data_IF_782837468549
#
_entry.id   IF_782837468549
#
_cell.length_a   1.000
_cell.length_b   1.000
_cell.length_c   1.000
_cell.angle_alpha   90.00
_cell.angle_beta   90.00
_cell.angle_gamma   90.00
#
_symmetry.space_group_name_H-M   'P 1'
#
loop_
_entity.id
_entity.type
_entity.pdbx_description
1 polymer ?
#
# COMPACT_ATOMS: atom_id res chain seq x y z
N UNK A 1 5.64 -18.70 -26.38
CA UNK A 1 5.12 -18.33 -25.51
C UNK A 1 5.58 -18.62 -24.20
N UNK A 2 6.09 -18.31 -23.77
CA UNK A 2 7.25 -18.74 -22.61
C UNK A 2 6.34 -18.76 -20.98
N UNK A 3 5.66 -20.00 -21.06
CA UNK A 3 4.84 -20.56 -19.83
C UNK A 3 5.91 -20.32 -18.81
N UNK A 4 5.94 -19.32 -17.73
CA UNK A 4 6.63 -19.38 -16.71
C UNK A 4 6.42 -20.15 -15.82
N UNK A 5 7.42 -20.72 -15.31
CA UNK A 5 7.77 -21.79 -14.30
C UNK A 5 7.20 -22.12 -13.54
N UNK A 6 6.58 -21.27 -12.53
CA UNK A 6 5.46 -21.30 -11.51
C UNK A 6 3.89 -21.69 -12.23
N UNK A 7 3.54 -21.13 -13.51
CA UNK A 7 2.21 -22.15 -14.07
C UNK A 7 2.24 -23.63 -14.56
N UNK A 8 3.48 -23.76 -15.08
CA UNK A 8 3.77 -25.42 -15.23
C UNK A 8 3.64 -26.14 -14.25
N UNK A 9 4.64 -25.94 -13.09
CA UNK A 9 3.89 -26.33 -11.65
C UNK A 9 2.32 -26.61 -11.49
N UNK A 10 1.90 -25.72 -11.38
CA UNK A 10 0.18 -24.52 -10.88
C UNK A 10 -0.89 -26.34 -11.45
N UNK A 11 -0.23 -26.27 -12.99
CA UNK A 11 -0.85 -27.41 -13.96
C UNK A 11 -0.42 -28.64 -13.99
N UNK A 12 0.99 -28.59 -13.46
CA UNK A 12 1.30 -29.95 -13.10
C UNK A 12 0.52 -31.09 -11.95
N UNK A 13 0.20 -30.20 -10.81
CA UNK A 13 -0.58 -30.77 -9.70
C UNK A 13 -1.94 -31.18 -9.65
N UNK A 14 -2.20 -31.90 -8.53
CA UNK A 14 -4.06 -32.20 -8.88
C UNK A 14 -4.77 -30.68 -8.55
N UNK A 15 -5.97 -31.04 -8.75
CA UNK A 15 -6.78 -29.65 -8.56
C UNK A 15 -7.55 -29.69 -7.14
N UNK A 16 -7.41 -30.68 -6.55
CA UNK A 16 -7.84 -30.68 -4.92
C UNK A 16 -6.71 -30.78 -4.11
N UNK A 17 -5.74 -30.90 -4.37
CA UNK A 17 -4.41 -30.77 -3.34
C UNK A 17 -3.76 -29.10 -3.64
N UNK A 18 -3.99 -28.21 -5.06
CA UNK A 18 -4.13 -27.01 -5.02
C UNK A 18 -5.16 -26.26 -4.37
N UNK A 19 -6.10 -26.72 -4.28
CA UNK A 19 -7.46 -25.63 -3.53
C UNK A 19 -6.80 -26.08 -1.77
N UNK A 20 -7.04 -27.11 -1.56
CA UNK A 20 -6.21 -27.17 -0.06
C UNK A 20 -5.47 -26.84 0.17
N UNK A 21 -3.81 -26.73 -0.46
CA UNK A 21 -2.25 -25.73 -0.34
C UNK A 21 -2.75 -24.12 -0.40
N UNK A 22 -3.85 -23.75 -1.76
CA UNK A 22 -4.36 -22.56 -1.72
C UNK A 22 -4.83 -21.73 -0.60
N UNK A 23 -5.60 -22.45 0.03
CA UNK A 23 -7.19 -22.38 0.73
C UNK A 23 -5.67 -21.45 2.36
N UNK A 24 -4.67 -22.74 2.93
CA UNK A 24 -3.52 -22.52 3.54
C UNK A 24 -2.88 -21.15 3.78
N UNK A 25 -2.46 -21.15 2.44
CA UNK A 25 -1.93 -20.21 2.01
C UNK A 25 -2.67 -18.92 2.51
N UNK A 26 -3.44 -18.34 1.61
CA UNK A 26 -4.07 -17.35 1.74
C UNK A 26 -4.86 -16.92 3.34
N UNK A 27 -4.82 -17.64 4.37
CA UNK A 27 -5.60 -18.08 5.98
C UNK A 27 -3.83 -17.23 6.52
N UNK A 28 -2.99 -18.16 6.10
CA UNK A 28 -1.70 -17.43 6.48
C UNK A 28 -0.81 -15.96 5.99
N UNK A 29 -1.52 -15.94 4.77
CA UNK A 29 -0.80 -14.64 3.91
C UNK A 29 -1.30 -13.55 4.94
N UNK A 30 -0.38 -12.57 4.90
CA UNK A 30 -0.97 -11.15 5.52
C UNK A 30 -0.72 -11.57 6.94
N UNK A 31 -0.83 -12.42 7.72
CA UNK A 31 -1.04 -12.62 9.61
C UNK A 31 1.02 -12.70 9.49
N UNK A 32 1.30 -11.31 10.21
CA UNK A 32 2.67 -11.54 10.83
C UNK A 32 2.92 -12.07 11.89
N UNK A 33 2.18 -13.22 12.60
CA UNK A 33 1.98 -14.14 13.62
C UNK A 33 2.56 -15.70 13.25
N UNK A 34 3.03 -15.41 11.30
CA UNK A 34 3.74 -16.17 10.69
C UNK A 34 5.16 -15.80 10.11
N UNK A 35 6.03 -16.46 10.63
CA UNK A 35 7.02 -15.92 9.85
C UNK A 35 7.40 -16.99 8.41
N UNK A 36 6.83 -17.81 7.98
CA UNK A 36 6.67 -18.53 6.99
C UNK A 36 5.32 -19.21 6.58
N UNK A 37 5.22 -19.27 5.30
CA UNK A 37 3.92 -19.40 4.85
C UNK A 37 3.17 -20.57 5.01
N UNK A 38 4.23 -22.18 5.23
CA UNK A 38 4.30 -23.34 4.94
C UNK A 38 5.49 -23.45 6.70
N UNK A 39 5.50 -24.29 6.86
CA UNK A 39 6.21 -25.13 8.58
C UNK A 39 6.77 -25.96 7.62
N UNK A 40 7.83 -26.65 8.00
CA UNK A 40 8.99 -27.43 7.63
C UNK A 40 8.66 -28.78 7.52
N UNK A 41 7.63 -28.83 8.51
CA UNK A 41 6.94 -30.07 8.51
C UNK A 41 5.63 -30.20 7.57
N UNK A 42 5.05 -29.37 7.25
CA UNK A 42 3.90 -28.84 6.30
C UNK A 42 4.84 -28.85 5.02
N UNK A 43 6.01 -28.10 4.53
CA UNK A 43 7.04 -28.39 3.10
C UNK A 43 7.10 -30.12 2.68
N UNK A 44 7.24 -30.90 4.06
CA UNK A 44 7.93 -32.27 3.97
C UNK A 44 6.13 -32.77 3.28
N UNK A 45 5.88 -32.57 4.06
CA UNK A 45 3.52 -33.19 3.80
C UNK A 45 3.34 -32.43 2.15
N UNK A 46 3.73 -31.55 1.80
CA UNK A 46 3.04 -31.18 0.66
C UNK A 46 4.17 -31.56 -0.07
N UNK A 47 5.41 -31.76 -0.05
CA UNK A 47 6.55 -32.36 -1.03
C UNK A 47 5.73 -33.83 -1.54
N UNK A 48 5.65 -34.78 -0.59
CA UNK A 48 5.44 -35.54 -0.22
C UNK A 48 3.69 -36.34 -1.25
N UNK A 49 2.82 -35.25 -0.55
CA UNK A 49 1.51 -35.30 -1.58
C UNK A 49 1.55 -35.05 -3.07
N UNK A 50 1.85 -34.02 -3.03
CA UNK A 50 1.97 -33.17 -4.51
C UNK A 50 3.32 -33.84 -5.31
N UNK A 51 3.84 -35.08 -4.67
CA UNK A 51 5.19 -35.25 -5.44
C UNK A 51 6.17 -33.85 -6.13
N UNK A 52 6.09 -32.58 -5.51
CA UNK A 52 7.09 -32.04 -6.20
C UNK A 52 8.33 -32.18 -5.65
N UNK A 53 9.12 -31.00 -6.16
CA UNK A 53 10.57 -30.92 -5.44
C UNK A 53 10.39 -29.32 -4.77
N UNK A 54 10.95 -29.45 -3.45
CA UNK A 54 11.49 -28.27 -3.07
C UNK A 54 11.33 -26.53 -3.57
N UNK A 55 12.04 -26.23 -4.54
CA UNK A 55 11.91 -25.21 -5.61
C UNK A 55 10.63 -25.48 -6.24
N UNK A 56 9.57 -26.43 -6.56
CA UNK A 56 8.73 -25.87 -7.46
C UNK A 56 7.95 -25.85 -6.05
N UNK A 57 7.62 -26.35 -4.74
CA UNK A 57 7.23 -25.89 -4.02
C UNK A 57 7.03 -24.55 -3.61
N UNK A 58 8.24 -23.93 -3.74
CA UNK A 58 8.50 -22.36 -3.39
C UNK A 58 7.80 -22.00 -4.48
N UNK A 59 8.21 -22.08 -5.56
CA UNK A 59 7.75 -21.78 -6.84
C UNK A 59 6.13 -21.85 -7.20
N UNK A 60 5.45 -22.77 -6.64
CA UNK A 60 4.17 -22.41 -5.99
C UNK A 60 3.43 -22.04 -5.12
N UNK A 61 4.21 -21.72 -3.99
CA UNK A 61 3.65 -20.63 -2.89
C UNK A 61 3.73 -19.32 -3.22
N UNK A 62 5.12 -18.77 -3.83
CA UNK A 62 5.80 -17.49 -4.25
C UNK A 62 4.27 -17.41 -5.43
N UNK A 63 3.84 -18.03 -6.32
CA UNK A 63 2.91 -17.79 -7.39
C UNK A 63 1.56 -17.79 -6.97
N UNK A 64 1.26 -18.56 -5.89
CA UNK A 64 -0.08 -18.81 -5.18
C UNK A 64 -0.39 -17.32 -4.27
N UNK A 65 1.04 -16.69 -3.66
CA UNK A 65 0.96 -15.06 -2.68
C UNK A 65 0.60 -13.90 -3.74
N UNK A 66 1.44 -14.39 -4.55
CA UNK A 66 1.96 -13.25 -6.14
C UNK A 66 0.12 -12.86 -6.19
N UNK A 67 -0.27 -14.06 -6.75
CA UNK A 67 -1.55 -13.58 -7.07
C UNK A 67 -2.93 -13.61 -6.56
N UNK A 68 -2.81 -13.88 -4.85
CA UNK A 68 -3.49 -13.52 -4.29
C UNK A 68 -3.71 -12.13 -3.41
N UNK A 69 -2.43 -11.75 -3.41
CA UNK A 69 -2.20 -10.14 -3.30
C UNK A 69 -2.56 -9.42 -4.34
N UNK A 70 -2.22 -9.38 -5.46
CA UNK A 70 -2.81 -8.26 -6.90
C UNK A 70 -4.11 -8.65 -6.60
N UNK A 71 -5.09 -10.12 -6.51
CA UNK A 71 -6.30 -9.68 -6.66
C UNK A 71 -6.97 -9.09 -5.46
N UNK A 72 -6.41 -9.39 -4.56
CA UNK A 72 -6.51 -8.37 -3.11
C UNK A 72 -6.40 -6.80 -3.19
N UNK A 73 -5.40 -5.97 -4.15
CA UNK A 73 -5.08 -5.09 -4.14
C UNK A 73 -6.57 -4.31 -5.20
N UNK A 74 -6.59 -5.18 -6.34
CA UNK A 74 -7.58 -4.59 -7.72
C UNK A 74 -9.05 -4.81 -6.75
N UNK A 75 -9.12 -6.23 -5.51
CA UNK A 75 -10.26 -5.78 -5.36
C UNK A 75 -11.43 -6.56 -6.11
N UNK A 76 -10.72 -7.80 -6.68
CA UNK A 76 -11.31 -8.10 -8.28
C UNK A 76 -12.62 -9.50 -7.61
N UNK A 77 -13.31 -9.39 -8.18
CA UNK A 77 -14.69 -10.27 -8.03
C UNK A 77 -14.27 -11.28 -8.67
N UNK A 78 -14.32 -12.86 -7.98
CA UNK A 78 -14.17 -14.12 -8.02
C UNK A 78 -13.96 -14.49 -9.77
N UNK A 79 -14.89 -14.31 -10.52
CA UNK A 79 -15.40 -14.46 -12.07
C UNK A 79 -14.37 -14.03 -12.92
N UNK A 80 -14.00 -12.07 -12.37
CA UNK A 80 -12.81 -11.92 -12.66
C UNK A 80 -11.86 -12.37 -12.53
N UNK A 81 -11.19 -12.53 -11.51
CA UNK A 81 -10.14 -13.44 -10.76
C UNK A 81 -9.88 -14.93 -11.51
N UNK A 82 -10.85 -15.54 -12.03
CA UNK A 82 -10.53 -16.59 -12.65
C UNK A 82 -10.34 -16.13 -14.22
N UNK A 83 -11.06 -15.73 -14.59
CA UNK A 83 -10.81 -15.28 -16.20
C UNK A 83 -9.72 -14.62 -16.43
N UNK A 84 -8.69 -14.29 -15.44
CA UNK A 84 -7.42 -13.44 -15.28
C UNK A 84 -6.54 -14.39 -15.29
N UNK A 85 -6.61 -15.86 -14.66
CA UNK A 85 -6.25 -16.77 -14.34
C UNK A 85 -5.61 -17.59 -15.47
N UNK A 86 -6.47 -17.82 -16.26
CA UNK A 86 -6.98 -18.13 -17.30
C UNK A 86 -6.26 -18.16 -18.20
N UNK A 87 -7.05 -16.77 -19.15
CA UNK A 87 -6.45 -15.79 -20.26
C UNK A 87 -5.46 -15.02 -20.34
N UNK A 88 -4.51 -14.77 -19.16
CA UNK A 88 -3.07 -13.64 -18.44
C UNK A 88 -2.81 -14.82 -18.15
N UNK A 89 -2.83 -16.08 -17.63
CA UNK A 89 -1.92 -16.50 -16.97
C UNK A 89 -1.36 -17.65 -17.42
N UNK A 90 -2.54 -18.55 -18.42
CA UNK A 90 -2.16 -19.58 -18.42
C UNK A 90 -2.50 -20.59 -17.70
N UNK A 91 -3.32 -20.66 -16.59
CA UNK A 91 -3.22 -21.54 -16.03
C UNK A 91 -4.73 -22.12 -16.44
N UNK A 92 -4.81 -23.80 -15.90
CA UNK A 92 -5.77 -24.75 -16.57
C UNK A 92 -7.27 -24.29 -15.64
N UNK A 93 -8.17 -24.48 -16.59
CA UNK A 93 -9.73 -23.91 -16.67
C UNK A 93 -9.91 -24.39 -15.11
N UNK A 94 -10.15 -26.18 -14.91
CA UNK A 94 -10.11 -26.63 -13.90
C UNK A 94 -9.53 -26.32 -12.80
N UNK A 95 -8.31 -25.96 -12.47
CA UNK A 95 -6.64 -25.40 -11.72
C UNK A 95 -7.72 -23.49 -11.44
N UNK A 96 -8.02 -22.97 -12.31
CA UNK A 96 -8.17 -21.73 -11.88
C UNK A 96 -9.81 -21.80 -11.76
N UNK A 97 -10.53 -22.67 -11.37
CA UNK A 97 -12.21 -22.72 -10.89
C UNK A 97 -11.68 -22.65 -9.24
N UNK A 98 -10.98 -24.03 -9.24
CA UNK A 98 -10.71 -23.95 -7.49
C UNK A 98 -9.97 -23.24 -6.77
N UNK A 99 -9.46 -22.35 -7.52
CA UNK A 99 -7.90 -21.06 -6.75
C UNK A 99 -9.59 -20.05 -6.61
N UNK A 100 -10.82 -19.90 -7.60
CA UNK A 100 -12.08 -18.98 -7.30
C UNK A 100 -12.02 -19.29 -6.54
N UNK A 101 -12.95 -20.42 -6.10
CA UNK A 101 -13.81 -20.88 -5.08
C UNK A 101 -12.84 -20.91 -3.65
N UNK A 102 -12.05 -21.34 -4.00
CA UNK A 102 -10.92 -20.37 -2.42
C UNK A 102 -10.74 -18.91 -2.09
N UNK A 103 -10.82 -18.11 -3.61
CA UNK A 103 -11.16 -16.56 -3.69
C UNK A 103 -12.45 -16.26 -2.74
N UNK A 104 -13.55 -16.60 -3.30
CA UNK A 104 -14.90 -16.15 -2.93
C UNK A 104 -15.10 -16.87 -1.48
N UNK A 105 -14.15 -17.59 -0.83
CA UNK A 105 -14.54 -17.96 0.61
C UNK A 105 -13.85 -17.35 1.06
N UNK A 106 -12.51 -16.90 0.77
CA UNK A 106 -11.26 -16.43 1.78
C UNK A 106 -11.18 -14.77 1.26
N UNK A 107 -11.13 -14.32 0.62
CA UNK A 107 -10.64 -13.07 0.16
C UNK A 107 -11.45 -11.69 0.90
N UNK A 108 -13.03 -12.02 1.48
CA UNK A 108 -13.17 -10.71 2.42
C UNK A 108 -12.41 -10.43 4.03
N UNK A 109 -11.81 -11.97 4.17
CA UNK A 109 -11.13 -11.94 5.29
C UNK A 109 -9.74 -11.82 4.95
N UNK A 110 -9.19 -11.83 4.03
CA UNK A 110 -7.83 -11.88 3.58
C UNK A 110 -7.94 -10.42 3.00
N UNK A 111 -8.09 -9.96 2.49
CA UNK A 111 -8.55 -8.30 1.99
C UNK A 111 -8.62 -7.54 3.08
N UNK A 112 -10.01 -8.26 4.20
CA UNK A 112 -9.29 -7.12 5.58
C UNK A 112 -8.53 -7.19 6.60
N UNK A 113 -7.77 -8.37 6.78
CA UNK A 113 -6.41 -8.50 7.53
C UNK A 113 -5.18 -7.63 6.55
N UNK A 114 -5.53 -7.30 5.25
CA UNK A 114 -4.42 -6.63 4.51
C UNK A 114 -5.27 -5.28 4.47
N UNK A 115 -6.20 -5.33 4.48
CA UNK A 115 -6.65 -3.33 5.14
C UNK A 115 -5.96 -3.08 6.69
N UNK A 116 -6.17 -4.29 7.64
CA UNK A 116 -5.75 -4.12 8.97
C UNK A 116 -3.86 -3.69 8.27
N UNK A 117 -3.40 -4.38 8.01
CA UNK A 117 -2.12 -4.27 7.74
C UNK A 117 -1.56 -3.02 7.06
N UNK A 118 -1.76 -2.37 6.13
CA UNK A 118 -2.18 -0.92 5.17
C UNK A 118 -2.44 0.09 5.56
N UNK A 119 -3.82 -0.14 6.01
CA UNK A 119 -4.62 0.82 7.07
C UNK A 119 -3.62 1.00 8.30
N UNK A 120 -3.04 0.22 8.56
CA UNK A 120 -2.14 0.14 9.83
C UNK A 120 -0.75 -0.13 9.23
N UNK A 121 -0.56 0.59 8.48
CA UNK A 121 1.30 0.80 7.50
C UNK A 121 1.86 1.55 9.07
N UNK A 122 2.60 0.77 9.65
CA UNK A 122 3.38 0.82 10.98
C UNK A 122 2.95 2.53 11.27
N UNK A 123 3.09 2.92 10.60
CA UNK A 123 2.89 4.60 11.22
C UNK A 123 1.74 5.14 10.48
N UNK A 124 0.55 4.83 11.27
CA UNK A 124 -0.63 5.74 11.15
C UNK A 124 -0.74 7.03 11.83
N UNK A 125 -0.70 8.48 11.27
CA UNK A 125 -0.98 9.73 11.74
C UNK A 125 -2.56 9.38 12.75
N UNK A 126 -1.62 9.82 14.11
CA UNK A 126 -2.39 9.51 15.22
C UNK A 126 -2.58 10.82 15.62
N UNK A 127 -1.74 12.55 15.80
CA UNK A 127 -2.64 13.56 15.55
C UNK A 127 -1.32 14.44 15.31
N UNK A 128 -2.07 15.72 15.07
CA UNK A 128 -0.91 16.78 14.21
C UNK A 128 -1.01 18.27 14.40
N UNK A 129 0.10 18.50 15.29
CA UNK A 129 -0.11 20.02 15.46
C UNK A 129 0.32 21.01 14.70
N UNK A 130 0.28 22.58 14.37
CA UNK A 130 0.59 23.49 13.28
C UNK A 130 1.10 24.34 13.89
N UNK A 131 1.78 25.00 13.42
CA UNK A 131 2.19 26.24 13.47
C UNK A 131 2.68 27.54 12.42
N UNK A 132 2.06 28.33 12.19
CA UNK A 132 2.19 29.34 11.41
C UNK A 132 3.31 30.27 11.96
N UNK A 133 4.17 30.79 11.04
CA UNK A 133 5.29 31.77 11.10
C UNK A 133 4.99 33.10 10.41
N UNK A 134 5.29 34.26 10.69
CA UNK A 134 5.03 34.93 10.10
C UNK A 134 6.24 36.08 9.98
N UNK A 135 7.10 35.96 9.05
CA UNK A 135 8.21 37.33 9.18
C UNK A 135 7.53 38.44 8.37
N UNK A 136 7.33 39.52 8.93
CA UNK A 136 6.99 40.85 8.39
C UNK A 136 8.06 41.18 8.50
N UNK A 137 8.80 41.45 7.46
CA UNK A 137 10.07 42.62 7.01
C UNK A 137 9.57 43.58 7.34
N UNK A 138 10.02 44.54 8.21
CA UNK A 138 10.39 46.14 8.69
C UNK A 138 11.29 46.18 7.68
N UNK A 139 11.67 47.34 6.76
CA UNK A 139 12.32 48.20 6.79
C UNK A 139 13.00 49.04 7.82
N UNK A 140 14.48 48.40 7.77
CA UNK A 140 14.85 49.28 9.18
C UNK A 140 15.59 50.35 8.09
N UNK A 141 14.37 51.54 8.38
CA UNK A 141 14.85 52.83 8.12
C UNK A 141 15.96 53.31 9.40
N UNK A 142 17.31 53.31 8.80
CA UNK A 142 17.94 53.67 9.93
C UNK A 142 18.28 55.03 10.12
N UNK A 143 18.31 56.02 11.30
CA UNK A 143 17.64 57.33 11.75
C UNK A 143 18.92 58.07 11.44
N UNK A 144 19.92 58.30 10.50
CA UNK A 144 20.97 58.84 10.38
C UNK A 144 21.44 59.50 9.01
N UNK A 145 20.94 59.56 7.99
CA UNK A 145 21.40 60.47 7.07
C UNK A 145 20.22 61.46 6.59
N UNK A 146 20.44 62.89 6.41
CA UNK A 146 19.86 63.46 6.22
C UNK A 146 19.82 63.79 4.37
N UNK A 147 18.53 64.58 3.94
CA UNK A 147 18.10 65.60 2.68
C UNK A 147 18.17 64.51 1.71
N UNK A 148 17.15 64.56 1.05
CA UNK A 148 16.18 63.84 -0.16
C UNK A 148 14.79 63.76 -0.31
N UNK A 149 14.27 64.77 -1.33
CA UNK A 149 12.85 64.80 -1.49
C UNK A 149 12.15 63.48 -1.43
N UNK A 150 11.36 63.11 -1.05
CA UNK A 150 10.35 61.52 -1.00
C UNK A 150 10.01 61.01 -2.42
N UNK A 151 10.94 60.26 -2.80
CA UNK A 151 10.55 59.31 -4.04
C UNK A 151 9.74 58.25 -3.34
N UNK A 152 8.29 58.36 -3.83
CA UNK A 152 6.93 57.25 -3.80
C UNK A 152 7.72 55.75 -4.71
N UNK A 153 8.17 54.97 -3.41
CA UNK A 153 8.59 53.28 -3.62
C UNK A 153 7.41 53.24 -3.18
N UNK A 154 6.97 52.49 -3.90
CA UNK A 154 5.91 51.29 -3.41
C UNK A 154 6.96 50.32 -2.44
N UNK A 155 6.52 50.30 -0.88
CA UNK A 155 7.32 49.58 0.01
C UNK A 155 6.45 47.95 0.42
N UNK A 156 7.26 47.27 -0.81
CA UNK A 156 6.64 46.34 -0.80
C UNK A 156 7.09 45.42 0.36
N UNK A 157 6.21 45.64 1.48
CA UNK A 157 6.61 44.99 3.09
C UNK A 157 6.87 43.42 2.35
N UNK A 158 7.64 42.93 2.31
CA UNK A 158 8.19 41.19 1.98
C UNK A 158 7.67 40.29 3.15
N UNK A 159 6.68 40.38 3.14
CA UNK A 159 5.81 39.28 4.43
C UNK A 159 5.80 38.04 3.81
N UNK A 160 6.78 36.93 4.39
CA UNK A 160 7.13 35.79 4.60
C UNK A 160 6.41 34.63 5.36
N UNK A 161 5.51 33.83 4.93
CA UNK A 161 4.71 32.97 5.77
C UNK A 161 5.12 31.62 5.53
N UNK A 162 5.25 31.10 6.71
CA UNK A 162 5.97 29.86 6.98
C UNK A 162 5.29 29.03 7.92
N UNK A 163 4.49 27.55 7.44
CA UNK A 163 3.45 27.12 8.12
C UNK A 163 4.59 25.82 8.23
N UNK A 164 4.63 24.98 9.80
CA UNK A 164 5.47 24.27 10.26
C UNK A 164 4.49 23.16 10.88
N UNK A 165 4.56 22.15 10.46
CA UNK A 165 3.12 20.81 10.80
C UNK A 165 4.07 19.93 11.69
N UNK A 166 3.66 19.44 12.72
CA UNK A 166 4.37 18.18 13.31
C UNK A 166 3.48 16.92 13.07
N UNK A 167 3.60 15.92 12.85
CA UNK A 167 2.73 14.94 12.36
C UNK A 167 3.52 13.17 13.73
N UNK A 168 2.45 13.34 14.55
CA UNK A 168 2.52 12.21 15.51
C UNK A 168 2.21 11.29 14.80
N UNK A 169 3.14 9.88 15.08
CA UNK A 169 2.29 9.09 14.47
C UNK A 169 2.38 7.73 15.52
N UNK A 170 1.08 6.53 15.29
CA UNK A 170 0.78 5.97 15.97
C UNK A 170 1.45 5.03 17.06
N UNK A 171 2.66 5.45 16.94
CA UNK A 171 4.32 4.59 17.90
C UNK A 171 4.70 5.99 18.41
N UNK A 172 4.39 5.90 19.91
CA UNK A 172 5.06 6.88 20.37
C UNK A 172 7.00 6.41 21.02
N UNK A 173 7.47 5.52 20.22
CA UNK A 173 8.64 5.86 20.19
C UNK A 173 8.92 6.39 19.19
N UNK A 174 8.46 6.74 18.21
CA UNK A 174 9.28 7.27 17.11
C UNK A 174 9.47 8.79 17.72
N UNK A 175 10.14 10.10 16.90
CA UNK A 175 9.65 11.26 16.99
C UNK A 175 8.51 12.11 16.37
N UNK A 176 7.71 12.82 16.33
CA UNK A 176 7.12 13.41 15.44
C UNK A 176 8.12 13.94 14.14
N UNK A 177 6.98 14.18 13.02
CA UNK A 177 7.90 14.51 11.24
C UNK A 177 7.30 15.76 11.50
N UNK A 178 8.60 16.47 11.15
CA UNK A 178 8.49 18.05 11.51
C UNK A 178 8.44 18.24 9.99
N UNK A 179 7.46 19.16 9.40
CA UNK A 179 7.62 19.29 8.00
C UNK A 179 6.97 21.23 7.81
N UNK A 180 8.13 21.77 6.94
CA UNK A 180 8.03 23.29 6.53
C UNK A 180 7.38 23.43 5.64
N UNK A 181 6.30 24.18 5.16
CA UNK A 181 5.81 24.57 4.01
C UNK A 181 5.95 26.17 3.67
N UNK A 182 6.60 26.46 2.55
CA UNK A 182 6.24 27.63 2.10
C UNK A 182 4.51 28.12 1.40
N UNK A 183 3.91 28.98 1.35
CA UNK A 183 2.41 29.32 0.93
C UNK A 183 2.29 28.59 -0.29
N UNK A 184 2.79 28.28 -1.35
CA UNK A 184 2.56 27.55 -2.32
C UNK A 184 2.53 26.10 -2.01
N UNK A 185 3.63 25.51 -1.27
CA UNK A 185 3.65 24.04 -1.20
C UNK A 185 2.63 23.73 -0.05
N UNK A 186 2.09 24.44 0.65
CA UNK A 186 1.06 24.40 1.71
C UNK A 186 -0.23 24.38 0.68
N UNK A 187 -0.72 25.15 0.03
CA UNK A 187 -1.72 25.13 -1.32
C UNK A 187 -1.26 23.88 -1.82
N UNK A 188 -0.72 23.75 -2.60
CA UNK A 188 -0.35 22.53 -3.24
C UNK A 188 -0.54 21.51 -2.76
N UNK A 189 -0.19 20.80 -1.79
CA UNK A 189 -0.14 19.67 -0.56
C UNK A 189 -2.13 19.43 -0.32
N UNK A 190 -2.32 21.00 0.26
CA UNK A 190 -3.97 20.93 0.49
C UNK A 190 -4.75 20.49 -0.87
N UNK A 191 -4.67 20.89 -2.19
CA UNK A 191 -5.31 20.86 -3.04
C UNK A 191 -5.03 18.72 -3.58
N UNK A 192 -3.85 17.88 -3.27
CA UNK A 192 -3.74 16.95 -3.18
C UNK A 192 -4.36 15.98 -2.29
N UNK A 193 -4.72 16.84 -0.75
CA UNK A 193 -5.56 15.99 0.03
C UNK A 193 -6.64 15.97 -0.66
N UNK A 194 -7.36 16.95 -1.18
CA UNK A 194 -8.76 16.95 -1.47
C UNK A 194 -9.01 16.22 -2.50
N UNK A 195 -8.31 15.76 -3.76
CA UNK A 195 -8.09 15.19 -4.52
C UNK A 195 -8.25 13.68 -3.79
N UNK A 196 -7.63 13.56 -3.04
CA UNK A 196 -7.31 11.69 -2.23
C UNK A 196 -9.03 11.52 -1.35
N UNK A 197 -9.85 12.65 -1.03
CA UNK A 197 -10.92 13.32 -0.22
C UNK A 197 -11.72 12.34 -1.20
N UNK A 198 -11.77 13.24 -2.35
CA UNK A 198 -13.01 13.08 -3.64
C UNK A 198 -12.80 11.69 -4.29
N UNK A 199 -11.73 11.08 -4.56
CA UNK A 199 -11.29 9.25 -4.74
C UNK A 199 -11.63 8.41 -3.63
N UNK A 200 -11.78 8.95 -2.03
CA UNK A 200 -12.20 7.85 -1.49
C UNK A 200 -13.78 8.16 -1.44
N UNK A 201 -14.47 9.53 -1.31
CA UNK A 201 -15.96 9.61 -1.48
C UNK A 201 -16.72 8.70 -2.06
N UNK A 202 -15.74 9.01 -3.82
CA UNK A 202 -16.36 8.11 -4.84
C UNK A 202 -16.34 6.63 -4.74
N UNK A 203 -15.45 6.27 -4.02
CA UNK A 203 -15.41 5.01 -3.81
C UNK A 203 -16.16 4.34 -2.96
N UNK A 204 -16.69 5.09 -2.12
CA UNK A 204 -18.18 5.23 -0.63
C UNK A 204 -19.33 5.41 -1.22
N UNK A 205 -19.69 5.60 -2.53
CA UNK A 205 -20.73 6.17 -3.16
C UNK A 205 -21.23 4.68 -3.40
#
# INVERSE_FOLDING_TARGET
MSTTKPVEVVNGISADALGSIAKRLIRRLGDSSFSRLLDEDEERQAINTLKINEADLNALVQFSAYVFEEAAYQTQEPDSFEAHLNESLGVLPKHASVMRNVWESEATAYIGRLREKHLLGSKILSDTTWTTHLCVATSDDDPASTKGPPRSKSDKKNTQATSVFNLHMNNDSEPPLAIEFSHQELYAFFQKLQDIQHGIDSLSS
#
